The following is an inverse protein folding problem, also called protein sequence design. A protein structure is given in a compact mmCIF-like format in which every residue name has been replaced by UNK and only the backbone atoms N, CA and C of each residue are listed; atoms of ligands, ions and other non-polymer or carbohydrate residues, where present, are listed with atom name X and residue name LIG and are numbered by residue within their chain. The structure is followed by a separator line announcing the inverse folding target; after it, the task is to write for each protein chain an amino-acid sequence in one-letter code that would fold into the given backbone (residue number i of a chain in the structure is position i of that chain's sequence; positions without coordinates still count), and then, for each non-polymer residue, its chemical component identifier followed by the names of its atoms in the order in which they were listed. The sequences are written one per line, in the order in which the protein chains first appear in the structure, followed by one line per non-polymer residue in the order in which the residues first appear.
data_IF_697556033686
#
_entry.id   IF_697556033686
#
_cell.length_a   1.000
_cell.length_b   1.000
_cell.length_c   1.000
_cell.angle_alpha   90.00
_cell.angle_beta   90.00
_cell.angle_gamma   90.00
#
_symmetry.space_group_name_H-M   'P 1'
#
loop_
_entity.id
_entity.type
_entity.pdbx_description
1 polymer ?
#
# COMPACT_ATOMS: atom_id res chain seq x y z
N UNK A 1 18.05 53.02 34.62
CA UNK A 1 17.78 51.80 34.48
C UNK A 1 18.01 50.85 33.19
N UNK A 2 19.17 49.96 33.79
CA UNK A 2 18.71 48.82 32.20
C UNK A 2 19.43 47.48 33.27
N UNK A 3 17.97 46.64 32.68
CA UNK A 3 17.93 45.11 33.40
C UNK A 3 16.81 44.26 33.09
N UNK A 4 17.11 44.11 32.19
CA UNK A 4 16.14 42.90 31.67
C UNK A 4 16.07 42.07 30.41
N UNK A 5 17.74 42.28 29.84
CA UNK A 5 18.11 41.42 28.47
C UNK A 5 19.04 39.96 28.79
N UNK A 6 19.61 39.99 30.16
CA UNK A 6 19.96 38.82 30.63
C UNK A 6 19.80 37.22 30.30
N UNK A 7 18.00 37.11 30.64
CA UNK A 7 17.53 36.24 31.14
C UNK A 7 16.74 35.29 29.81
N UNK A 8 16.61 35.58 28.28
CA UNK A 8 16.05 35.44 27.32
C UNK A 8 17.33 34.23 26.75
N UNK A 9 18.87 34.60 27.32
CA UNK A 9 19.94 33.74 26.26
C UNK A 9 19.89 32.67 27.29
N UNK A 10 19.58 32.20 28.47
CA UNK A 10 20.02 31.04 29.01
C UNK A 10 19.24 30.05 28.97
N UNK A 11 17.88 30.67 28.91
CA UNK A 11 16.98 29.45 27.82
C UNK A 11 16.81 28.45 27.06
N UNK A 12 17.41 29.37 25.83
CA UNK A 12 17.92 28.72 24.64
C UNK A 12 18.83 28.13 24.89
N UNK A 13 20.15 28.39 25.35
CA UNK A 13 21.06 27.28 25.49
C UNK A 13 20.66 25.56 25.85
N UNK A 14 19.75 26.08 27.46
CA UNK A 14 19.97 24.54 27.95
C UNK A 14 18.53 23.45 27.11
N UNK A 15 17.99 24.28 26.26
CA UNK A 15 16.86 23.69 25.78
C UNK A 15 17.83 22.94 24.30
N UNK A 16 18.81 23.10 23.80
CA UNK A 16 19.71 22.51 22.67
C UNK A 16 20.54 21.63 23.33
N UNK A 17 21.26 22.07 24.05
CA UNK A 17 21.70 20.45 24.96
C UNK A 17 21.02 19.31 25.74
N UNK A 18 19.69 19.49 25.92
CA UNK A 18 18.79 18.40 26.17
C UNK A 18 18.57 17.85 24.67
N UNK A 19 17.87 18.55 24.08
CA UNK A 19 17.38 17.54 22.75
C UNK A 19 18.67 16.79 21.81
N UNK A 20 19.84 17.38 22.03
CA UNK A 20 21.20 16.68 21.48
C UNK A 20 21.33 15.62 22.18
N UNK A 21 21.64 15.43 23.64
CA UNK A 21 21.05 14.71 24.47
C UNK A 21 20.51 13.19 23.79
N UNK A 22 19.00 13.61 23.76
CA UNK A 22 18.15 12.55 23.51
C UNK A 22 18.26 12.18 22.10
N UNK A 23 19.21 13.05 21.18
CA UNK A 23 19.56 12.15 20.10
C UNK A 23 20.50 11.36 19.72
N UNK A 24 21.34 11.41 20.76
CA UNK A 24 22.68 10.45 21.18
C UNK A 24 22.00 9.23 21.87
N UNK A 25 21.03 9.63 22.32
CA UNK A 25 20.61 8.19 23.17
C UNK A 25 19.83 7.19 22.28
N UNK A 26 19.03 7.66 21.13
CA UNK A 26 18.56 7.04 19.96
C UNK A 26 19.43 6.20 19.10
N UNK A 27 20.40 6.79 19.25
CA UNK A 27 20.95 5.88 18.01
C UNK A 27 22.38 4.39 18.77
N UNK A 28 21.76 4.83 20.42
CA UNK A 28 22.20 2.81 21.15
C UNK A 28 21.06 2.00 21.13
N UNK A 29 19.81 2.25 20.76
CA UNK A 29 18.65 1.06 20.61
C UNK A 29 18.85 0.63 19.54
N UNK A 30 19.23 1.18 18.37
CA UNK A 30 19.29 0.53 16.96
C UNK A 30 19.98 -0.61 16.30
N UNK A 31 20.93 -0.73 17.64
CA UNK A 31 22.46 -1.76 17.01
C UNK A 31 22.16 -2.80 17.75
N UNK A 32 21.34 -3.64 17.74
CA UNK A 32 20.94 -5.25 18.24
C UNK A 32 20.03 -5.91 17.55
N UNK A 33 19.93 -6.68 16.20
CA UNK A 33 19.92 -8.47 16.52
C UNK A 33 20.85 -9.27 15.40
N UNK A 34 20.97 -10.32 15.97
CA UNK A 34 22.35 -11.08 15.52
C UNK A 34 21.49 -12.07 13.29
N UNK A 35 22.57 -12.17 12.71
CA UNK A 35 22.09 -13.21 11.93
C UNK A 35 21.91 -14.31 12.33
N UNK A 36 20.74 -15.06 12.16
CA UNK A 36 20.17 -16.25 12.20
C UNK A 36 20.33 -17.18 10.69
N UNK A 37 21.61 -17.96 10.69
CA UNK A 37 21.56 -18.96 9.64
C UNK A 37 20.47 -19.96 9.61
N UNK A 38 19.43 -19.71 8.35
CA UNK A 38 18.65 -20.77 8.03
C UNK A 38 19.63 -21.98 7.24
N UNK A 39 19.57 -23.46 7.75
CA UNK A 39 19.79 -24.45 7.09
C UNK A 39 18.76 -24.65 5.67
N UNK A 40 19.41 -25.09 4.91
CA UNK A 40 19.12 -25.66 3.21
C UNK A 40 18.40 -26.87 3.40
N UNK A 41 16.90 -26.83 3.11
CA UNK A 41 16.57 -27.88 2.75
C UNK A 41 16.20 -28.46 1.23
N UNK A 42 16.44 -29.64 1.25
CA UNK A 42 16.55 -30.11 0.02
C UNK A 42 15.72 -30.64 -0.88
N UNK A 43 15.95 -30.59 -2.19
CA UNK A 43 14.85 -31.04 -3.38
C UNK A 43 15.03 -32.54 -3.69
N UNK A 44 13.95 -32.79 -3.37
CA UNK A 44 13.10 -34.15 -3.61
C UNK A 44 12.63 -34.17 -5.47
N UNK A 45 13.30 -34.80 -6.47
CA UNK A 45 12.71 -34.42 -8.06
C UNK A 45 11.66 -35.27 -7.85
N UNK A 46 10.37 -34.85 -8.21
CA UNK A 46 9.05 -35.86 -8.87
C UNK A 46 9.24 -35.74 -10.17
N UNK A 47 9.26 -37.64 -11.02
CA UNK A 47 9.02 -37.57 -12.55
C UNK A 47 7.99 -37.03 -12.65
N UNK A 48 7.79 -36.83 -14.07
CA UNK A 48 7.15 -36.35 -15.09
C UNK A 48 6.21 -37.65 -15.37
N UNK A 49 4.55 -37.62 -15.09
CA UNK A 49 3.67 -38.41 -15.52
C UNK A 49 2.99 -37.57 -17.47
N UNK A 50 2.76 -38.25 -18.32
CA UNK A 50 2.66 -38.28 -19.38
C UNK A 50 1.24 -38.55 -19.82
N UNK A 51 0.68 -37.22 -19.96
CA UNK A 51 -1.06 -37.05 -20.87
C UNK A 51 -0.53 -36.87 -21.95
N UNK A 52 -1.94 -37.73 -22.72
CA UNK A 52 -2.26 -37.88 -24.12
C UNK A 52 -2.49 -36.37 -24.64
N UNK A 53 -2.62 -36.69 -26.27
CA UNK A 53 -3.33 -35.40 -26.70
C UNK A 53 -4.54 -35.84 -27.37
N UNK A 54 -5.37 -34.55 -27.37
CA UNK A 54 -7.02 -34.51 -28.18
C UNK A 54 -7.78 -33.72 -27.82
N UNK A 55 -8.32 -32.40 -28.49
CA UNK A 55 -8.93 -32.29 -29.89
C UNK A 55 -8.42 -30.85 -30.61
N UNK A 56 -8.60 -30.53 -31.45
CA UNK A 56 -8.37 -29.36 -32.34
C UNK A 56 -9.13 -27.88 -31.96
N UNK A 57 -8.77 -26.91 -33.09
CA UNK A 57 -9.13 -26.06 -32.64
C UNK A 57 -10.51 -25.28 -33.04
N UNK A 58 -11.69 -24.85 -31.63
CA UNK A 58 -12.67 -24.18 -31.61
C UNK A 58 -12.63 -22.70 -31.44
N UNK A 59 -13.12 -22.48 -33.03
CA UNK A 59 -12.78 -20.97 -33.03
C UNK A 59 -13.70 -20.18 -32.63
N UNK A 60 -13.11 -19.64 -31.22
CA UNK A 60 -13.54 -18.54 -30.57
C UNK A 60 -14.17 -17.10 -30.74
N UNK A 61 -15.11 -16.80 -31.34
CA UNK A 61 -15.62 -15.43 -31.93
C UNK A 61 -15.51 -14.42 -30.50
N UNK A 62 -14.17 -13.28 -30.29
CA UNK A 62 -14.36 -12.48 -29.75
C UNK A 62 -15.08 -11.31 -30.19
N UNK A 63 -16.07 -11.69 -29.18
CA UNK A 63 -17.20 -10.43 -29.12
C UNK A 63 -17.02 -9.34 -28.38
N UNK A 64 -16.48 -8.18 -28.86
CA UNK A 64 -16.30 -7.06 -28.51
C UNK A 64 -17.10 -6.85 -27.11
N UNK A 65 -16.45 -6.69 -25.44
CA UNK A 65 -17.09 -6.15 -24.68
C UNK A 65 -15.97 -4.90 -24.37
N UNK A 66 -16.03 -4.15 -25.20
CA UNK A 66 -15.45 -2.46 -24.85
C UNK A 66 -16.42 -1.41 -24.16
N UNK A 67 -17.68 -1.76 -23.95
CA UNK A 67 -18.70 -0.69 -22.94
C UNK A 67 -19.03 -1.19 -21.54
N UNK A 68 -18.10 -2.18 -21.02
CA UNK A 68 -18.52 -2.28 -19.70
C UNK A 68 -17.18 -2.23 -18.36
N UNK A 69 -16.60 -1.03 -19.20
CA UNK A 69 -15.28 -0.87 -18.74
C UNK A 69 -15.14 0.80 -18.00
N UNK A 70 -16.63 1.58 -17.25
CA UNK A 70 -16.19 2.86 -17.24
C UNK A 70 -16.75 2.56 -15.47
N UNK A 71 -16.95 1.23 -14.75
CA UNK A 71 -17.43 1.52 -13.04
C UNK A 71 -16.17 0.47 -12.63
N UNK A 72 -15.17 0.80 -12.70
CA UNK A 72 -14.08 -0.31 -11.97
C UNK A 72 -13.35 0.34 -11.11
N UNK A 73 -13.43 -0.17 -10.17
CA UNK A 73 -12.75 0.37 -8.79
C UNK A 73 -11.29 -0.13 -9.24
N UNK A 74 -10.34 0.09 -8.87
CA UNK A 74 -8.89 0.30 -9.08
C UNK A 74 -8.04 -0.01 -7.73
N UNK A 75 -7.23 -1.05 -7.68
CA UNK A 75 -5.93 -0.93 -6.24
C UNK A 75 -4.99 -0.71 -7.00
N UNK A 76 -4.23 0.64 -6.14
CA UNK A 76 -2.89 0.70 -5.85
C UNK A 76 -2.28 0.23 -4.68
N UNK A 77 -0.85 -0.85 -5.07
CA UNK A 77 -0.58 -1.39 -3.93
C UNK A 77 0.59 -0.66 -3.78
N UNK A 78 0.75 0.32 -2.39
CA UNK A 78 2.03 0.61 -2.19
C UNK A 78 2.97 -0.07 -1.59
N UNK A 79 4.21 -0.33 -1.99
CA UNK A 79 4.91 -1.81 -1.37
C UNK A 79 6.16 -1.24 -2.18
N UNK A 80 7.31 -2.38 -2.06
CA UNK A 80 8.68 -2.56 -2.74
C UNK A 80 8.66 -3.57 -3.47
N UNK A 81 9.35 -3.54 -4.70
CA UNK A 81 9.83 -4.65 -5.22
C UNK A 81 10.66 -5.61 -5.21
N UNK A 82 11.45 -5.01 -3.58
CA UNK A 82 12.47 -6.10 -2.73
C UNK A 82 11.70 -7.25 -2.57
N UNK A 83 10.24 -6.38 -1.53
CA UNK A 83 9.19 -6.86 -0.63
C UNK A 83 9.38 -8.00 -1.57
N UNK A 84 9.49 -9.74 -0.97
CA UNK A 84 8.77 -11.06 -1.45
C UNK A 84 7.08 -10.72 -1.01
N UNK A 85 6.09 -10.49 -0.17
CA UNK A 85 4.78 -9.90 -0.12
C UNK A 85 3.98 -9.02 -0.78
N UNK A 86 4.98 -8.21 -1.27
CA UNK A 86 4.83 -7.09 -2.43
C UNK A 86 4.61 -7.64 -3.88
N UNK A 87 5.73 -8.70 -4.26
CA UNK A 87 5.51 -9.19 -5.28
C UNK A 87 4.79 -10.56 -5.74
N UNK A 88 4.57 -10.97 -4.29
CA UNK A 88 2.93 -12.16 -4.34
C UNK A 88 2.00 -11.69 -4.61
N UNK A 89 1.85 -10.55 -4.22
CA UNK A 89 0.41 -9.40 -4.26
C UNK A 89 0.61 -8.98 -5.30
N UNK A 90 1.12 -8.16 -6.10
CA UNK A 90 1.23 -8.06 -7.49
C UNK A 90 1.00 -9.18 -8.69
N UNK A 91 2.03 -10.48 -8.62
CA UNK A 91 1.48 -11.50 -9.13
C UNK A 91 -0.05 -11.90 -9.30
N UNK A 92 -0.40 -12.11 -8.26
CA UNK A 92 -1.66 -12.61 -7.79
C UNK A 92 -3.13 -12.09 -8.58
N UNK A 93 -2.90 -10.37 -8.25
CA UNK A 93 -3.66 -9.54 -8.94
C UNK A 93 -3.53 -9.87 -10.89
N UNK A 94 -2.21 -9.80 -11.09
CA UNK A 94 -2.01 -9.97 -12.37
C UNK A 94 -2.51 -11.49 -13.26
N UNK A 95 -2.35 -12.15 -12.27
CA UNK A 95 -2.89 -13.81 -12.96
C UNK A 95 -4.77 -13.85 -12.78
N UNK A 96 -5.22 -13.33 -11.48
CA UNK A 96 -6.37 -13.48 -10.72
C UNK A 96 -7.65 -12.34 -11.85
N UNK A 97 -6.97 -10.95 -11.92
CA UNK A 97 -7.15 -9.67 -11.66
C UNK A 97 -6.82 -8.84 -12.56
N UNK A 98 -6.39 -9.02 -13.76
CA UNK A 98 -5.99 -8.69 -15.03
C UNK A 98 -6.27 -6.60 -14.76
N UNK A 99 -5.64 -5.64 -15.31
CA UNK A 99 -6.06 -4.41 -15.88
C UNK A 99 -6.46 -3.93 -14.52
N UNK A 100 -6.42 -4.19 -13.25
CA UNK A 100 -7.16 -3.72 -12.36
C UNK A 100 -6.50 -3.14 -11.36
N UNK A 101 -4.96 -3.48 -11.28
CA UNK A 101 -4.25 -2.88 -10.18
C UNK A 101 -3.00 -2.41 -10.34
N UNK A 102 -2.34 -1.45 -9.98
CA UNK A 102 -1.03 -1.06 -10.14
C UNK A 102 -0.91 -1.03 -8.44
N UNK A 103 1.24 -1.42 -9.59
CA UNK A 103 2.10 -1.64 -8.28
C UNK A 103 2.79 0.00 -8.10
N UNK A 104 2.65 0.76 -6.94
CA UNK A 104 3.53 1.28 -6.78
C UNK A 104 4.72 1.69 -5.55
N UNK A 105 6.01 1.95 -6.60
CA UNK A 105 7.31 1.54 -5.60
C UNK A 105 7.14 2.74 -4.89
N UNK A 106 7.11 2.38 -3.51
CA UNK A 106 7.06 3.47 -2.49
C UNK A 106 8.88 3.91 -2.02
N UNK A 107 9.85 2.83 -2.46
CA UNK A 107 11.49 3.45 -2.15
C UNK A 107 11.92 4.70 -3.61
N UNK A 108 10.98 5.37 -4.47
CA UNK A 108 11.60 6.10 -4.88
C UNK A 108 11.51 7.63 -4.73
N UNK A 109 12.27 8.04 -4.28
CA UNK A 109 12.46 9.02 -3.66
C UNK A 109 11.83 10.27 -4.14
N UNK A 110 10.97 10.99 -3.33
CA UNK A 110 10.07 12.51 -4.20
C UNK A 110 8.80 12.40 -4.90
N UNK A 111 8.67 10.76 -4.86
CA UNK A 111 6.98 10.19 -5.94
C UNK A 111 6.16 10.45 -4.66
N UNK A 112 4.92 10.93 -5.22
CA UNK A 112 3.81 10.06 -4.87
C UNK A 112 3.52 8.81 -4.28
N UNK A 113 4.06 7.98 -4.71
CA UNK A 113 4.24 6.72 -4.29
C UNK A 113 4.94 6.54 -2.74
N UNK A 114 5.60 7.01 -3.02
CA UNK A 114 6.67 7.33 -1.27
C UNK A 114 5.94 8.55 -0.39
N UNK A 115 4.59 9.49 -1.01
CA UNK A 115 4.55 10.63 -0.05
C UNK A 115 3.04 10.13 0.19
N UNK A 116 2.45 8.72 -0.11
CA UNK A 116 1.24 8.04 -0.08
C UNK A 116 1.47 7.48 1.15
N UNK A 117 2.69 6.49 0.80
CA UNK A 117 3.20 5.76 2.13
C UNK A 117 3.63 6.05 3.47
N UNK A 118 4.06 7.66 3.50
CA UNK A 118 4.80 8.57 4.68
C UNK A 118 3.59 8.87 5.18
N UNK A 119 2.26 9.06 4.13
CA UNK A 119 0.94 9.50 4.92
C UNK A 119 0.16 9.06 5.32
N UNK A 120 0.12 7.46 5.50
CA UNK A 120 -0.45 6.30 5.61
C UNK A 120 -0.25 6.60 7.26
N UNK A 121 1.81 5.73 7.04
CA UNK A 121 2.21 6.20 8.71
C UNK A 121 2.07 7.28 9.46
N UNK A 122 2.05 8.28 9.02
CA UNK A 122 1.92 9.85 10.08
C UNK A 122 0.52 9.59 10.33
N UNK A 123 -0.37 9.27 9.73
CA UNK A 123 -1.90 8.73 9.93
C UNK A 123 -1.80 7.81 11.25
N UNK A 124 -1.23 6.67 11.18
CA UNK A 124 -0.98 5.56 12.07
C UNK A 124 -1.81 4.62 11.49
N UNK A 125 -2.14 4.51 9.81
CA UNK A 125 -2.59 3.65 9.17
C UNK A 125 -2.02 2.41 8.84
N UNK A 126 -0.72 2.45 8.82
CA UNK A 126 -0.39 1.00 8.29
C UNK A 126 1.52 1.66 8.98
N UNK A 127 2.15 0.36 9.09
CA UNK A 127 3.88 0.67 8.93
C UNK A 127 4.14 -0.99 8.41
N UNK A 128 3.67 -1.09 7.58
CA UNK A 128 3.50 -2.64 7.20
C UNK A 128 3.56 -2.54 5.11
N UNK A 129 4.32 -3.77 4.67
CA UNK A 129 3.68 -3.66 3.07
C UNK A 129 3.72 -4.70 2.58
N UNK A 130 2.66 -4.88 1.68
CA UNK A 130 2.19 -4.18 0.80
C UNK A 130 0.86 -3.49 1.75
N UNK A 131 0.92 -2.67 1.65
CA UNK A 131 -0.65 -1.37 1.57
C UNK A 131 -0.89 -0.96 0.21
N UNK A 132 -1.97 -1.58 0.48
CA UNK A 132 -3.70 -2.02 -1.00
C UNK A 132 -4.57 -0.78 -0.46
N UNK A 133 -4.67 -0.34 -1.66
CA UNK A 133 -5.54 1.09 -1.64
C UNK A 133 -6.60 1.13 -2.71
N UNK A 134 -7.90 0.76 -2.12
CA UNK A 134 -8.95 0.48 -3.09
C UNK A 134 -9.88 1.91 -3.53
N UNK A 135 -9.72 2.45 -4.71
CA UNK A 135 -9.92 3.87 -5.30
C UNK A 135 -11.40 3.73 -5.37
N UNK A 136 -12.60 4.18 -5.74
CA UNK A 136 -13.70 4.30 -6.66
C UNK A 136 -13.50 5.98 -7.63
N UNK A 137 -13.11 5.39 -8.65
CA UNK A 137 -12.60 6.74 -9.84
C UNK A 137 -13.86 7.46 -10.03
N UNK A 138 -15.29 6.97 -9.76
CA UNK A 138 -16.84 7.64 -10.28
C UNK A 138 -16.88 8.51 -9.06
N UNK A 139 -16.64 7.93 -7.70
CA UNK A 139 -17.48 8.91 -6.72
C UNK A 139 -15.86 9.71 -6.37
N UNK A 140 -14.65 9.79 -6.60
CA UNK A 140 -13.60 10.22 -6.48
C UNK A 140 -13.16 10.06 -4.56
N UNK A 141 -13.66 8.91 -4.41
CA UNK A 141 -12.80 8.47 -2.89
C UNK A 141 -12.23 7.51 -2.71
N UNK A 142 -11.12 7.37 -1.25
CA UNK A 142 -10.69 5.97 -1.28
C UNK A 142 -11.77 5.53 -0.63
N UNK A 143 -11.91 4.40 -0.63
CA UNK A 143 -13.41 3.40 -0.28
C UNK A 143 -12.66 2.38 1.01
N UNK A 144 -11.19 2.16 0.82
CA UNK A 144 -10.40 1.39 2.07
C UNK A 144 -9.23 1.33 1.69
N UNK A 145 -8.61 0.69 2.86
CA UNK A 145 -6.96 -0.01 2.69
C UNK A 145 -6.89 -0.79 3.28
N UNK A 146 -6.07 -1.52 2.83
CA UNK A 146 -6.01 -3.29 2.90
C UNK A 146 -4.48 -3.58 3.22
N UNK A 147 -4.12 -3.97 4.65
CA UNK A 147 -2.79 -3.63 5.15
C UNK A 147 -2.22 -5.69 5.28
N UNK A 148 -1.17 -5.92 4.28
CA UNK A 148 -0.57 -6.83 4.27
C UNK A 148 -0.95 -7.76 2.69
N UNK A 149 -0.53 -9.42 2.60
CA UNK A 149 -1.15 -10.30 1.53
C UNK A 149 -2.32 -10.96 1.98
N UNK A 150 -2.80 -10.74 0.81
CA UNK A 150 -4.00 -11.95 0.47
C UNK A 150 -4.87 -12.14 -0.33
N UNK A 151 -4.83 -13.09 -0.68
CA UNK A 151 -4.82 -14.33 -2.04
C UNK A 151 -6.12 -14.88 -2.35
N UNK A 152 -7.33 -13.98 -1.63
CA UNK A 152 -8.87 -14.86 -2.08
C UNK A 152 -9.35 -14.05 -3.25
N UNK A 153 -9.33 -14.18 -4.38
CA UNK A 153 -9.59 -13.96 -5.28
C UNK A 153 -11.37 -13.62 -5.73
N UNK A 154 -11.85 -14.31 -5.07
CA UNK A 154 -13.53 -14.41 -4.65
C UNK A 154 -13.84 -12.98 -4.11
N UNK A 155 -13.09 -12.76 -2.88
CA UNK A 155 -13.25 -11.47 -2.10
C UNK A 155 -12.51 -10.10 -2.89
N UNK A 156 -11.82 -10.33 -3.36
CA UNK A 156 -11.13 -8.87 -4.42
C UNK A 156 -12.32 -8.60 -5.56
N UNK A 157 -12.84 -10.05 -6.14
CA UNK A 157 -13.80 -9.58 -6.94
C UNK A 157 -14.82 -8.86 -6.36
N UNK A 158 -15.60 -9.18 -5.36
CA UNK A 158 -16.69 -8.72 -4.83
C UNK A 158 -16.14 -7.60 -4.03
N UNK A 159 -14.92 -7.03 -3.64
CA UNK A 159 -14.67 -5.61 -3.91
C UNK A 159 -14.18 -4.76 -4.75
N UNK A 160 -13.79 -5.26 -6.02
CA UNK A 160 -13.88 -4.33 -6.94
C UNK A 160 -15.10 -4.21 -7.91
N UNK A 161 -16.16 -5.22 -7.78
CA UNK A 161 -17.69 -4.92 -8.08
C UNK A 161 -18.74 -4.19 -7.07
N UNK A 162 -18.51 -4.89 -6.30
CA UNK A 162 -19.34 -4.09 -5.09
C UNK A 162 -19.07 -2.74 -4.24
N UNK A 163 -17.63 -2.86 -3.99
CA UNK A 163 -16.91 -2.06 -2.94
C UNK A 163 -16.19 -2.75 -1.44
N UNK A 164 -16.45 -1.82 -0.78
CA UNK A 164 -15.71 -2.33 0.42
C UNK A 164 -16.58 -1.38 1.51
N UNK A 165 -17.69 -2.83 1.94
CA UNK A 165 -18.31 -2.59 3.04
C UNK A 165 -17.47 -1.21 4.46
N UNK A 166 -18.64 -0.38 4.94
CA UNK A 166 -18.42 0.42 6.14
C UNK A 166 -17.36 1.89 6.13
N UNK A 167 -16.95 1.85 4.47
CA UNK A 167 -16.13 3.20 4.00
C UNK A 167 -17.46 4.55 3.95
N UNK A 168 -17.81 5.75 3.75
CA UNK A 168 -18.36 7.20 3.49
C UNK A 168 -17.32 8.23 3.66
N UNK A 169 -17.73 9.38 3.31
CA UNK A 169 -17.10 10.70 3.18
C UNK A 169 -16.32 11.29 4.69
N UNK A 170 -16.18 10.37 5.38
CA UNK A 170 -15.62 11.11 6.50
C UNK A 170 -14.52 9.99 7.41
N UNK A 171 -15.24 8.45 7.13
CA UNK A 171 -14.30 7.51 7.59
C UNK A 171 -13.94 5.88 6.47
N UNK A 172 -12.60 5.67 6.83
CA UNK A 172 -11.99 4.34 5.55
C UNK A 172 -11.85 3.12 6.31
N UNK A 173 -12.09 2.64 5.95
CA UNK A 173 -12.27 0.99 6.75
C UNK A 173 -10.46 0.65 6.41
N UNK A 174 -9.82 0.51 7.73
CA UNK A 174 -8.86 -0.09 7.81
C UNK A 174 -8.77 -1.87 7.72
N UNK A 175 -8.64 -2.64 6.76
CA UNK A 175 -8.63 -3.86 7.02
C UNK A 175 -7.34 -5.03 7.07
N UNK A 176 -7.05 -5.33 7.83
CA UNK A 176 -6.02 -6.81 7.76
C UNK A 176 -6.29 -7.71 7.04
N UNK A 177 -5.98 -8.33 5.76
CA UNK A 177 -6.33 -8.96 5.41
C UNK A 177 -8.25 -9.24 4.89
N UNK A 178 -8.99 -9.98 6.04
CA UNK A 178 -10.56 -9.60 5.38
C UNK A 178 -11.23 -9.13 6.84
N UNK A 179 -10.52 -8.27 7.59
CA UNK A 179 -11.04 -8.29 9.06
C UNK A 179 -11.01 -6.31 8.67
N UNK A 180 -11.74 -6.03 8.95
CA UNK A 180 -11.77 -4.66 9.25
C UNK A 180 -10.60 -4.41 11.13
N UNK A 181 -9.92 -3.78 11.05
CA UNK A 181 -9.24 -3.82 12.11
C UNK A 181 -9.57 -2.10 12.75
N UNK A 182 -9.68 -1.31 12.20
CA UNK A 182 -10.32 -0.16 12.58
C UNK A 182 -10.38 1.02 10.88
N UNK A 183 -10.62 2.21 11.42
CA UNK A 183 -11.06 3.27 9.97
C UNK A 183 -9.60 3.94 10.29
N UNK A 184 -9.69 4.90 9.28
CA UNK A 184 -8.82 6.29 8.59
C UNK A 184 -10.48 7.30 9.31
N UNK A 185 -10.30 8.10 9.73
CA UNK A 185 -10.93 9.33 9.77
C UNK A 185 -10.27 10.61 9.21
N UNK A 186 -11.28 10.95 8.67
CA UNK A 186 -11.75 11.76 7.12
C UNK A 186 -12.18 13.50 7.32
N UNK A 187 -11.51 14.34 7.55
CA UNK A 187 -12.19 15.30 7.59
C UNK A 187 -13.34 15.86 6.93
N UNK A 188 -14.09 16.62 6.95
CA UNK A 188 -15.66 16.51 6.11
C UNK A 188 -15.02 17.52 5.40
N UNK A 189 -15.40 16.80 3.59
CA UNK A 189 -14.52 17.93 2.55
C UNK A 189 -12.74 17.92 2.45
N UNK A 190 -12.40 16.42 2.84
CA UNK A 190 -11.11 15.97 2.51
C UNK A 190 -10.82 14.79 2.02
N UNK A 191 -12.19 14.35 1.66
CA UNK A 191 -11.89 13.45 0.96
C UNK A 191 -11.20 13.20 -0.52
N UNK A 192 -11.55 14.14 -1.17
CA UNK A 192 -11.42 14.58 -2.43
C UNK A 192 -9.65 14.56 -2.65
N UNK A 193 -9.10 15.44 -1.46
CA UNK A 193 -7.97 15.83 -1.25
C UNK A 193 -6.95 14.65 -1.04
N UNK A 194 -7.46 13.53 -0.11
CA UNK A 194 -6.72 12.50 0.11
C UNK A 194 -6.84 11.42 -1.03
N UNK A 195 -8.02 11.37 -2.09
CA UNK A 195 -8.20 10.63 -3.18
C UNK A 195 -7.05 11.24 -3.93
N UNK A 196 -6.85 12.09 -4.13
CA UNK A 196 -5.81 13.09 -5.27
C UNK A 196 -4.52 12.18 -4.39
N UNK A 197 -4.20 12.07 -3.49
CA UNK A 197 -2.84 11.81 -2.81
C UNK A 197 -2.62 10.26 -3.13
N UNK A 198 -3.51 9.71 -2.63
CA UNK A 198 -3.53 8.03 -2.33
C UNK A 198 -4.16 7.13 -3.68
N UNK A 199 -4.65 8.02 -4.70
CA UNK A 199 -5.12 7.10 -6.00
C UNK A 199 -4.77 7.88 -7.26
N UNK A 200 -4.78 9.23 -7.54
CA UNK A 200 -4.33 9.60 -8.80
C UNK A 200 -3.50 10.04 -8.73
N UNK A 201 -2.54 10.50 -7.88
CA UNK A 201 -0.74 10.71 -8.06
C UNK A 201 -0.14 9.69 -8.03
N UNK A 202 -0.67 8.94 -6.96
CA UNK A 202 -0.22 6.92 -7.20
C UNK A 202 -0.03 6.88 -8.29
N UNK A 203 -1.35 6.17 -9.18
CA UNK A 203 -1.67 6.50 -10.12
C UNK A 203 -0.92 6.55 -11.41
N UNK A 204 -0.69 7.90 -11.30
CA UNK A 204 -0.05 8.37 -12.06
C UNK A 204 1.91 8.21 -12.50
N UNK A 205 2.19 8.32 -11.28
CA UNK A 205 3.34 7.72 -11.25
C UNK A 205 3.51 6.16 -11.12
N UNK A 206 3.09 5.39 -11.01
CA UNK A 206 2.87 3.90 -11.57
C UNK A 206 2.91 3.71 -12.71
N UNK A 207 2.41 4.81 -13.66
CA UNK A 207 2.48 4.87 -15.53
C UNK A 207 3.86 4.99 -15.88
N UNK A 208 4.19 6.06 -15.29
CA UNK A 208 5.57 6.52 -15.75
C UNK A 208 7.00 5.58 -15.17
N UNK A 209 6.63 5.04 -13.67
CA UNK A 209 8.08 4.09 -13.42
C UNK A 209 7.76 3.07 -13.74
N UNK A 210 6.06 2.65 -14.57
CA UNK A 210 6.49 1.06 -15.06
C UNK A 210 6.63 0.88 -16.16
#
# INVERSE_FOLDING_TARGET
MPSRVLTAGILVAVLSTALLALLLALDHIYAGEAATTVPAASTTATTPQAISPLPGPAASTTTTSSQQELHKRIVVILGTRSCPHCRAMEAFFQEELPGRTYFCEITEKGSSCEAAFSLLVSKRVTMAVPTIVVCDPIKRIVEGIVIGEYRNATWWRNVLEKGLPGGNETSIPVYMVNRITGAMEVEPGAMEKLYGVLCNDTLADTRLLG
#
